data_IF_701681304820
#
_entry.id   IF_701681304820
#
_cell.length_a   1.000
_cell.length_b   1.000
_cell.length_c   1.000
_cell.angle_alpha   90.00
_cell.angle_beta   90.00
_cell.angle_gamma   90.00
#
_symmetry.space_group_name_H-M   'P 1'
#
loop_
_entity.id
_entity.type
_entity.pdbx_description
1 polymer ?
#
# COMPACT_ATOMS: atom_id res chain seq x y z
N UNK A 1 -6.33 8.52 -7.95
CA UNK A 1 -6.58 7.48 -7.40
C UNK A 1 -7.01 6.32 -8.29
N UNK A 2 -6.12 5.29 -8.13
CA UNK A 2 -5.75 3.44 -8.35
C UNK A 2 -7.26 3.20 -7.87
N UNK A 3 -8.15 3.44 -8.90
CA UNK A 3 -9.99 2.33 -9.13
C UNK A 3 -9.63 1.61 -10.12
N UNK A 4 -10.85 1.21 -10.12
CA UNK A 4 -11.25 0.09 -11.74
C UNK A 4 -11.91 1.32 -12.29
N UNK A 5 -12.46 2.55 -11.95
CA UNK A 5 -12.66 3.60 -12.71
C UNK A 5 -12.28 3.69 -14.33
N UNK A 6 -12.96 3.11 -15.02
CA UNK A 6 -13.27 3.09 -16.52
C UNK A 6 -12.05 4.31 -17.11
N UNK A 7 -12.61 5.35 -16.90
CA UNK A 7 -12.54 7.05 -17.09
C UNK A 7 -10.92 7.39 -16.36
N UNK A 8 -10.30 6.83 -15.54
CA UNK A 8 -9.52 7.04 -14.89
C UNK A 8 -8.11 6.39 -15.77
N UNK A 9 -7.15 7.71 -16.13
CA UNK A 9 -6.23 7.06 -16.76
C UNK A 9 -4.74 6.61 -15.66
N UNK A 10 -4.48 6.97 -14.50
CA UNK A 10 -3.89 6.04 -13.98
C UNK A 10 -4.00 4.69 -13.58
N UNK A 11 -4.79 4.22 -14.22
CA UNK A 11 -5.01 3.17 -14.32
C UNK A 11 -3.93 2.13 -15.06
N UNK A 12 -3.86 2.66 -16.40
CA UNK A 12 -3.17 2.14 -17.68
C UNK A 12 -1.88 3.40 -18.25
N UNK A 13 -2.10 4.53 -17.68
CA UNK A 13 -1.03 5.54 -18.52
C UNK A 13 0.01 5.63 -17.01
N UNK A 14 1.20 5.47 -17.58
CA UNK A 14 2.28 5.81 -16.33
C UNK A 14 2.47 7.06 -16.82
N UNK A 15 1.99 7.95 -17.47
CA UNK A 15 2.44 9.34 -17.32
C UNK A 15 1.66 10.15 -16.77
N UNK A 16 0.72 9.57 -16.25
CA UNK A 16 -0.06 10.39 -15.40
C UNK A 16 0.54 10.42 -13.81
N UNK A 17 1.13 9.44 -13.17
CA UNK A 17 1.70 9.18 -12.00
C UNK A 17 2.87 8.83 -11.73
N UNK A 18 3.18 7.88 -12.33
CA UNK A 18 4.44 6.69 -12.55
C UNK A 18 5.84 7.85 -12.88
N UNK A 19 5.89 8.20 -13.90
CA UNK A 19 6.40 9.07 -14.54
C UNK A 19 7.06 10.12 -14.00
N UNK A 20 5.65 10.74 -13.10
CA UNK A 20 5.97 12.19 -12.44
C UNK A 20 6.15 11.82 -10.56
N UNK A 21 6.44 10.86 -10.44
CA UNK A 21 7.22 10.36 -9.39
C UNK A 21 8.52 10.82 -8.42
N UNK A 22 8.99 11.41 -7.93
CA UNK A 22 10.45 11.69 -7.53
C UNK A 22 11.46 10.69 -7.77
N UNK A 23 10.54 9.46 -7.41
CA UNK A 23 11.10 8.27 -7.17
C UNK A 23 11.67 7.58 -8.78
N UNK A 24 10.91 8.58 -9.76
CA UNK A 24 11.10 7.90 -11.15
C UNK A 24 12.93 8.20 -11.25
N UNK A 25 13.25 8.92 -11.71
CA UNK A 25 14.84 9.24 -11.97
C UNK A 25 15.87 7.87 -11.18
N UNK A 26 15.28 7.32 -9.71
CA UNK A 26 15.49 6.27 -9.18
C UNK A 26 15.41 5.14 -9.34
N UNK A 27 14.48 4.87 -10.40
CA UNK A 27 14.33 3.49 -10.32
C UNK A 27 14.78 2.89 -12.05
N UNK A 28 15.41 3.35 -12.54
CA UNK A 28 16.52 3.15 -13.77
C UNK A 28 15.14 3.25 -15.19
N UNK A 29 13.82 4.38 -14.83
CA UNK A 29 12.73 4.98 -15.82
C UNK A 29 12.35 3.13 -16.00
N UNK A 30 11.78 2.75 -15.17
CA UNK A 30 11.57 1.13 -15.63
C UNK A 30 10.16 0.72 -15.19
N UNK A 31 8.95 1.13 -16.36
CA UNK A 31 7.68 1.19 -14.89
C UNK A 31 7.22 -0.13 -14.79
N UNK A 32 8.06 -1.45 -15.22
CA UNK A 32 7.83 -2.55 -14.61
C UNK A 32 8.21 -2.84 -13.26
N UNK A 33 8.62 -2.00 -12.81
CA UNK A 33 9.21 -2.86 -11.18
C UNK A 33 7.63 -1.83 -10.22
N UNK A 34 6.99 -1.44 -11.09
CA UNK A 34 5.92 -0.63 -10.01
C UNK A 34 4.78 -1.88 -10.14
N UNK A 35 4.79 -2.77 -10.47
CA UNK A 35 3.42 -3.42 -10.37
C UNK A 35 4.01 -5.10 -10.06
N UNK A 36 3.38 -6.03 -9.63
CA UNK A 36 4.03 -6.89 -9.26
C UNK A 36 3.87 -8.37 -10.39
N UNK A 37 4.75 -9.10 -11.01
CA UNK A 37 4.24 -9.79 -11.93
C UNK A 37 2.77 -10.75 -11.92
N UNK A 38 2.87 -10.78 -10.98
CA UNK A 38 1.97 -11.80 -10.30
C UNK A 38 0.52 -10.94 -10.34
N UNK A 39 0.63 -9.68 -10.73
CA UNK A 39 -0.75 -9.24 -10.10
C UNK A 39 -1.27 -8.70 -11.59
N UNK A 40 -2.01 -10.01 -12.09
CA UNK A 40 -2.54 -9.82 -13.62
C UNK A 40 -3.97 -8.91 -13.79
N UNK A 41 -4.18 -8.08 -12.59
CA UNK A 41 -5.16 -6.93 -12.66
C UNK A 41 -5.03 -5.92 -14.08
N UNK A 42 -6.68 -6.00 -15.06
CA UNK A 42 -6.53 -5.45 -15.89
C UNK A 42 -7.90 -4.33 -15.82
N UNK A 43 -8.15 -2.93 -16.65
CA UNK A 43 -8.80 -2.22 -17.16
C UNK A 43 -9.59 -2.02 -18.44
N UNK A 44 -10.53 -1.50 -18.46
CA UNK A 44 -11.06 -1.26 -20.01
C UNK A 44 -10.94 -0.26 -20.13
N UNK A 45 -10.50 0.81 -20.62
CA UNK A 45 -10.32 2.56 -20.83
C UNK A 45 -11.51 2.75 -21.26
N UNK A 46 -12.57 4.08 -20.96
CA UNK A 46 -13.89 4.19 -21.68
C UNK A 46 -12.80 5.25 -22.82
N UNK A 47 -11.81 5.81 -22.55
CA UNK A 47 -11.36 6.77 -23.62
C UNK A 47 -9.85 6.95 -23.92
N UNK A 48 -9.22 7.67 -24.69
CA UNK A 48 -8.10 7.67 -25.18
C UNK A 48 -7.22 6.53 -26.34
N UNK A 49 -6.50 6.27 -26.31
CA UNK A 49 -5.92 5.46 -27.70
C UNK A 49 -6.26 3.99 -27.32
N UNK A 50 -6.65 3.51 -26.28
CA UNK A 50 -6.82 2.54 -25.67
C UNK A 50 -8.22 2.14 -25.33
N UNK A 51 -8.97 2.88 -25.87
CA UNK A 51 -10.62 3.25 -25.73
C UNK A 51 -11.14 1.58 -25.90
N UNK A 52 -11.98 1.26 -24.75
CA UNK A 52 -12.53 -0.31 -25.11
C UNK A 52 -11.57 -1.57 -25.53
N UNK A 53 -10.39 -1.19 -25.45
CA UNK A 53 -9.21 -2.57 -24.88
C UNK A 53 -9.02 -2.98 -23.84
N UNK A 54 -9.00 -4.34 -23.52
CA UNK A 54 -8.54 -5.24 -22.35
C UNK A 54 -6.62 -4.60 -21.90
N UNK A 55 -6.53 -3.60 -21.45
CA UNK A 55 -5.15 -3.16 -21.08
C UNK A 55 -4.85 -3.60 -19.49
N UNK A 56 -3.37 -3.81 -19.33
CA UNK A 56 -2.94 -4.12 -17.82
C UNK A 56 -3.00 -2.76 -17.01
N UNK A 57 -3.15 -2.82 -15.85
CA UNK A 57 -3.22 -1.90 -14.60
C UNK A 57 -1.55 -1.78 -14.59
N UNK A 58 -1.43 -0.12 -14.48
CA UNK A 58 0.25 0.21 -14.41
C UNK A 58 0.96 -0.04 -13.05
N UNK A 59 0.92 -0.37 -11.69
CA UNK A 59 0.83 -0.29 -10.52
C UNK A 59 0.12 -1.24 -9.32
N UNK A 60 0.49 -1.64 -8.38
CA UNK A 60 0.39 -2.26 -7.28
C UNK A 60 1.01 -2.23 -6.14
N UNK A 61 2.38 -1.80 -6.31
CA UNK A 61 3.34 -1.14 -5.60
C UNK A 61 2.56 -0.33 -4.70
N UNK A 62 2.13 0.12 -3.83
CA UNK A 62 2.30 1.19 -2.38
C UNK A 62 3.79 0.87 -1.90
N UNK A 63 3.35 2.49 -1.23
CA UNK A 63 4.69 3.09 -0.33
C UNK A 63 3.73 3.15 1.21
N UNK A 64 4.43 3.05 2.38
CA UNK A 64 4.15 3.15 3.67
C UNK A 64 3.80 4.53 3.94
N UNK A 65 2.52 4.92 4.74
CA UNK A 65 2.07 6.52 4.86
C UNK A 65 3.21 7.30 5.74
N UNK A 66 3.99 5.93 6.64
CA UNK A 66 4.56 6.43 7.82
C UNK A 66 6.28 6.99 7.32
N UNK A 67 6.01 6.64 5.96
CA UNK A 67 7.48 7.22 5.10
C UNK A 67 7.17 7.90 4.66
N UNK A 68 7.28 9.44 4.62
CA UNK A 68 7.24 10.38 3.75
C UNK A 68 5.98 11.07 4.26
N UNK A 69 5.14 10.74 4.54
CA UNK A 69 3.71 11.15 5.27
C UNK A 69 2.57 10.95 4.10
N UNK A 70 1.83 11.56 4.43
CA UNK A 70 0.37 12.03 3.53
C UNK A 70 0.42 13.81 3.20
N UNK A 71 0.55 14.19 1.81
CA UNK A 71 0.21 15.73 1.86
C UNK A 71 -1.42 15.72 1.88
N UNK A 72 -2.08 16.69 2.20
CA UNK A 72 -3.51 16.75 2.21
C UNK A 72 -3.39 18.57 2.41
N UNK A 73 -4.17 19.19 0.89
CA UNK A 73 -4.47 20.57 0.85
C UNK A 73 -3.11 22.07 1.75
N UNK A 74 -2.67 21.78 2.97
CA UNK A 74 -2.52 22.41 3.36
C UNK A 74 -1.11 21.87 4.66
N UNK A 75 -0.75 20.48 4.41
CA UNK A 75 -0.10 20.13 5.43
C UNK A 75 -0.03 18.43 5.11
N UNK A 76 1.20 18.13 5.83
CA UNK A 76 1.58 16.88 6.21
C UNK A 76 0.33 15.74 7.20
N UNK A 77 -0.86 15.02 6.48
CA UNK A 77 -1.87 14.38 7.48
C UNK A 77 -0.75 13.39 7.48
N UNK A 78 -0.71 13.31 9.01
CA UNK A 78 -0.24 12.04 9.81
C UNK A 78 -0.83 11.59 10.70
N UNK A 79 -2.28 12.00 10.46
CA UNK A 79 -3.59 11.33 10.99
C UNK A 79 -4.51 11.18 9.80
N UNK A 80 -4.70 10.18 9.36
CA UNK A 80 -5.27 10.01 8.45
C UNK A 80 -6.82 9.34 8.90
N UNK A 81 -7.00 10.21 10.32
CA UNK A 81 -8.28 9.57 11.39
C UNK A 81 -8.30 7.58 11.82
N UNK A 82 -7.23 7.24 11.33
CA UNK A 82 -6.95 6.26 11.88
C UNK A 82 -6.13 5.67 13.16
N UNK A 83 -5.22 6.61 13.67
CA UNK A 83 -4.30 6.21 14.17
C UNK A 83 -3.62 7.35 14.98
N UNK A 84 -4.37 8.26 15.44
CA UNK A 84 -3.96 9.77 15.85
C UNK A 84 -2.79 10.56 15.57
N UNK A 85 -2.62 11.53 15.85
CA UNK A 85 -1.45 12.49 16.20
C UNK A 85 -0.16 11.80 16.85
N UNK A 86 -0.36 10.75 17.59
CA UNK A 86 0.62 10.39 18.65
C UNK A 86 2.02 9.80 17.76
N UNK A 87 1.48 9.32 16.81
CA UNK A 87 2.56 7.91 15.62
C UNK A 87 3.53 9.20 14.69
N UNK A 88 5.06 8.51 14.75
CA UNK A 88 5.66 9.27 14.24
C UNK A 88 5.43 9.13 12.60
N UNK A 89 5.95 10.11 11.85
CA UNK A 89 5.91 9.82 9.90
C UNK A 89 7.49 10.40 10.04
N UNK A 90 8.21 9.28 9.08
CA UNK A 90 9.56 9.30 9.27
C UNK A 90 9.89 10.41 7.91
N UNK A 91 10.59 11.16 7.69
CA UNK A 91 10.81 12.12 6.88
C UNK A 91 12.17 12.23 6.13
N UNK A 92 12.72 11.35 6.86
CA UNK A 92 14.55 11.16 6.65
C UNK A 92 14.53 9.64 7.31
N UNK A 93 15.98 9.36 6.67
CA UNK A 93 16.37 7.78 7.32
C UNK A 93 16.96 7.69 8.80
N UNK A 94 17.62 9.17 9.07
CA UNK A 94 18.05 9.18 10.56
C UNK A 94 16.63 9.25 11.41
N UNK A 95 15.47 9.43 11.11
CA UNK A 95 14.08 9.39 11.79
C UNK A 95 13.93 8.35 12.24
N UNK A 96 14.59 7.32 11.84
CA UNK A 96 13.72 6.06 11.55
C UNK A 96 14.98 5.02 12.84
N UNK A 97 14.95 5.75 14.29
CA UNK A 97 15.56 4.91 14.94
C UNK A 97 14.77 4.04 15.76
N UNK A 98 13.99 3.93 15.70
CA UNK A 98 12.57 2.58 16.05
C UNK A 98 11.90 2.95 15.11
N UNK A 99 11.32 1.74 14.42
CA UNK A 99 12.20 0.36 14.72
C UNK A 99 13.51 -0.11 14.41
N UNK A 100 14.03 1.04 13.77
CA UNK A 100 14.78 0.87 12.93
C UNK A 100 14.78 0.51 11.74
N UNK A 101 16.01 1.09 10.71
CA UNK A 101 15.87 1.15 8.78
C UNK A 101 15.53 -0.31 8.42
N UNK A 102 16.09 -1.14 9.20
CA UNK A 102 15.82 -2.89 9.05
C UNK A 102 14.63 -3.24 9.50
N UNK A 103 13.41 -2.62 10.20
CA UNK A 103 12.21 -3.16 10.40
C UNK A 103 11.43 -1.93 10.03
N UNK A 104 11.85 -1.36 9.01
CA UNK A 104 10.52 -0.29 8.50
C UNK A 104 10.78 -0.39 6.97
N UNK A 105 9.74 -1.11 6.88
CA UNK A 105 9.01 -1.30 5.16
C UNK A 105 8.49 -0.26 4.57
N UNK A 106 8.89 -0.04 3.96
CA UNK A 106 9.15 0.99 2.31
C UNK A 106 7.66 1.23 1.35
N UNK A 107 8.05 0.08 0.82
CA UNK A 107 7.01 -0.21 -0.23
C UNK A 107 6.42 -1.94 0.05
N UNK A 108 5.34 -2.16 -0.01
CA UNK A 108 4.89 -3.08 -0.55
C UNK A 108 3.95 -3.77 -1.75
N UNK A 109 3.60 -4.70 -2.31
CA UNK A 109 2.37 -4.98 -3.34
C UNK A 109 1.18 -4.92 -2.27
N UNK A 110 -0.19 -4.05 -2.84
CA UNK A 110 -1.11 -4.06 -2.52
C UNK A 110 -1.64 -4.81 -3.52
N UNK A 111 -2.77 -5.23 -2.86
CA UNK A 111 -4.38 -5.92 -3.22
C UNK A 111 -4.38 -5.43 -4.71
N UNK A 112 -4.88 -5.81 -6.16
CA UNK A 112 -5.44 -4.99 -6.78
C UNK A 112 -6.93 -4.33 -6.67
N UNK A 113 -8.00 -4.86 -5.77
CA UNK A 113 -8.96 -4.55 -5.34
C UNK A 113 -8.99 -3.77 -4.23
N UNK A 114 -7.86 -3.13 -3.39
CA UNK A 114 -7.87 -2.47 -2.61
C UNK A 114 -6.77 -1.32 -3.07
N UNK A 115 -5.77 -1.26 -4.12
CA UNK A 115 -5.25 0.00 -4.11
C UNK A 115 -5.73 0.99 -4.70
N UNK A 116 -5.66 2.46 -4.03
CA UNK A 116 -6.37 3.42 -4.34
C UNK A 116 -4.84 4.84 -4.78
N UNK A 117 -4.75 5.17 -4.00
CA UNK A 117 -3.82 5.91 -4.28
C UNK A 117 -2.11 6.19 -4.23
N UNK A 118 -1.60 4.89 -3.92
CA UNK A 118 -0.50 4.01 -4.37
C UNK A 118 0.63 4.22 -3.19
N UNK A 119 -0.14 4.73 -1.87
CA UNK A 119 0.18 4.63 -0.43
C UNK A 119 -0.36 3.52 0.63
N UNK A 120 -0.31 3.08 1.49
CA UNK A 120 -0.62 1.62 2.01
C UNK A 120 -0.40 1.84 3.25
N UNK A 121 -1.66 1.68 4.19
CA UNK A 121 -2.06 2.30 5.52
C UNK A 121 -2.05 0.91 6.82
N UNK A 122 -1.03 0.89 6.95
CA UNK A 122 -1.12 0.19 8.57
C UNK A 122 -1.72 0.89 9.91
N UNK A 123 -2.56 0.23 9.90
CA UNK A 123 -3.57 1.08 11.06
C UNK A 123 -2.85 0.56 11.92
N UNK A 124 -2.46 1.67 13.02
CA UNK A 124 -1.70 1.33 14.53
C UNK A 124 -2.44 1.37 15.75
N UNK A 125 -3.80 1.15 15.20
CA UNK A 125 -5.14 1.16 16.38
C UNK A 125 -4.60 -0.28 17.08
N UNK A 126 -4.71 -0.15 18.86
CA UNK A 126 -4.64 -1.00 19.65
C UNK A 126 -2.91 -1.72 19.76
N UNK A 127 -2.01 -1.07 18.82
CA UNK A 127 -0.63 -1.58 18.95
C UNK A 127 -0.03 -0.68 20.22
N UNK A 128 1.00 -1.51 20.94
CA UNK A 128 0.86 -3.49 20.88
C UNK A 128 0.12 -4.21 21.72
N UNK A 129 -0.84 -2.96 22.83
CA UNK A 129 -1.43 -4.15 23.94
C UNK A 129 -2.75 -4.05 23.82
N UNK A 130 -3.42 -3.76 23.04
CA UNK A 130 -4.76 -4.14 23.24
C UNK A 130 -5.23 -4.88 21.29
N UNK A 131 -4.75 -5.75 21.43
CA UNK A 131 -4.96 -7.04 20.35
C UNK A 131 -6.24 -6.81 19.22
N UNK A 132 -7.30 -6.67 20.26
CA UNK A 132 -8.95 -6.94 20.47
C UNK A 132 -9.02 -5.81 19.25
N UNK A 133 -8.80 -4.66 18.82
CA UNK A 133 -9.04 -2.96 18.17
C UNK A 133 -8.00 -3.54 17.30
N UNK A 134 -7.51 -4.62 16.83
CA UNK A 134 -6.94 -4.23 15.27
C UNK A 134 -7.49 -4.81 14.14
N UNK A 135 -7.14 -3.91 13.22
CA UNK A 135 -8.33 -3.85 12.14
C UNK A 135 -7.39 -3.98 10.66
N UNK A 136 -7.89 -4.08 9.49
CA UNK A 136 -6.98 -3.14 8.40
C UNK A 136 -8.36 -1.95 7.86
N UNK A 137 -7.44 -1.16 7.33
CA UNK A 137 -7.91 0.10 7.38
C UNK A 137 -7.79 0.15 5.47
N UNK A 138 -8.68 0.44 4.78
CA UNK A 138 -8.39 0.06 3.72
C UNK A 138 -8.02 -0.73 2.76
N UNK A 139 -6.60 -0.50 2.74
CA UNK A 139 -5.07 -1.32 2.16
C UNK A 139 -5.29 -2.69 2.75
N UNK A 140 -5.11 -3.52 2.12
CA UNK A 140 -4.97 -4.89 2.46
C UNK A 140 -3.41 -5.02 1.20
N UNK A 141 -2.14 -5.84 1.89
CA UNK A 141 -1.19 -6.52 1.10
C UNK A 141 -1.41 -7.44 0.11
N UNK A 142 -0.52 -7.56 -0.67
CA UNK A 142 -1.01 -8.61 -2.03
C UNK A 142 -0.81 -9.74 -1.22
N UNK A 143 -1.42 -10.78 -1.86
CA UNK A 143 -1.27 -12.43 -1.72
C UNK A 143 -0.85 -13.00 -2.99
N UNK A 144 -0.45 -12.07 -3.92
CA UNK A 144 -0.23 -12.68 -4.85
C UNK A 144 0.84 -13.88 -4.90
N UNK A 145 1.65 -14.31 -4.21
CA UNK A 145 2.93 -15.02 -3.75
C UNK A 145 2.94 -16.58 -3.08
N UNK A 146 1.67 -16.80 -3.15
CA UNK A 146 0.71 -18.36 -2.54
C UNK A 146 0.79 -18.07 -1.34
N UNK A 147 -0.10 -16.62 -0.97
CA UNK A 147 -0.52 -16.07 0.30
C UNK A 147 0.76 -15.31 0.81
N UNK A 148 1.37 -14.54 -0.15
CA UNK A 148 2.69 -13.67 0.86
C UNK A 148 2.30 -11.90 -0.40
N UNK A 149 3.19 -11.58 0.53
CA UNK A 149 3.50 -10.06 0.23
C UNK A 149 4.81 -9.75 -0.15
N UNK A 150 5.35 -9.27 -1.20
CA UNK A 150 6.70 -8.41 -1.24
C UNK A 150 6.70 -7.36 -0.48
N UNK A 151 7.86 -7.03 0.47
CA UNK A 151 8.22 -6.11 1.10
C UNK A 151 9.90 -5.20 0.91
N UNK A 152 9.49 -3.85 0.68
CA UNK A 152 11.23 -3.16 0.56
C UNK A 152 11.19 -2.53 2.10
N UNK A 153 12.41 -2.46 2.68
CA UNK A 153 12.81 -1.92 3.92
C UNK A 153 13.48 -0.92 3.95
N UNK A 154 13.66 0.17 4.66
CA UNK A 154 14.21 1.63 4.75
C UNK A 154 15.92 1.37 4.31
N UNK A 155 16.47 -0.39 5.10
CA UNK A 155 17.75 -0.40 4.65
C UNK A 155 17.78 -0.58 3.39
N UNK A 156 17.40 -0.83 2.17
CA UNK A 156 17.27 -1.13 0.84
C UNK A 156 17.01 -3.22 0.73
N UNK A 157 16.70 -3.44 1.29
CA UNK A 157 16.60 -5.21 1.81
C UNK A 157 14.99 -5.72 1.06
N UNK A 158 14.74 -6.60 1.03
CA UNK A 158 13.39 -6.79 0.64
C UNK A 158 13.45 -8.25 0.97
N UNK A 159 12.30 -8.68 1.68
CA UNK A 159 11.76 -9.84 1.78
C UNK A 159 10.26 -10.50 0.86
N UNK A 160 10.17 -11.42 1.16
CA UNK A 160 8.59 -12.34 1.00
C UNK A 160 7.76 -12.82 2.06
N UNK A 161 7.00 -12.08 2.55
CA UNK A 161 6.10 -12.31 3.90
C UNK A 161 4.52 -12.75 3.62
N UNK A 162 5.15 -14.48 4.33
CA UNK A 162 3.53 -15.22 4.12
C UNK A 162 2.90 -15.04 5.11
N UNK A 163 1.41 -14.95 4.78
CA UNK A 163 0.88 -14.48 5.57
C UNK A 163 0.15 -15.85 6.70
N UNK A 164 -0.53 -15.83 7.64
CA UNK A 164 -0.47 -17.18 8.79
C UNK A 164 -1.84 -16.39 8.89
N UNK A 165 -2.81 -15.86 8.81
CA UNK A 165 -4.50 -15.76 8.96
C UNK A 165 -5.03 -15.97 7.86
N UNK A 166 -6.55 -16.25 7.66
CA UNK A 166 -6.61 -15.92 6.38
C UNK A 166 -7.59 -15.09 6.23
N UNK A 167 -7.73 -14.42 7.33
CA UNK A 167 -8.28 -12.93 7.42
C UNK A 167 -7.32 -11.96 6.39
N UNK A 168 -6.03 -11.66 6.52
CA UNK A 168 -5.16 -11.51 5.51
C UNK A 168 -5.42 -11.53 4.14
N UNK A 169 -6.18 -12.42 3.84
CA UNK A 169 -5.75 -13.09 2.11
C UNK A 169 -7.19 -13.32 2.13
N UNK A 170 -8.55 -12.86 1.98
CA UNK A 170 -9.82 -12.89 1.57
C UNK A 170 -10.19 -12.92 0.18
N UNK A 171 -10.85 -13.49 -0.47
CA UNK A 171 -11.10 -13.76 -1.80
C UNK A 171 -10.52 -12.36 -2.57
N UNK A 172 -9.85 -11.97 -4.01
CA UNK A 172 -9.80 -10.84 -4.44
C UNK A 172 -11.64 -10.76 -5.40
N UNK A 173 -11.53 -9.55 -5.79
CA UNK A 173 -13.11 -8.90 -6.67
C UNK A 173 -12.22 -8.80 -7.72
N UNK A 174 -11.85 -9.61 -8.37
CA UNK A 174 -11.62 -8.89 -9.74
C UNK A 174 -12.63 -8.04 -10.16
N UNK A 175 -11.93 -7.21 -11.38
CA UNK A 175 -12.90 -5.50 -11.41
C UNK A 175 -13.89 -5.21 -10.22
N UNK A 176 -13.58 -5.65 -8.95
CA UNK A 176 -14.56 -5.10 -8.36
C UNK A 176 -13.97 -3.21 -8.01
N UNK A 177 -14.96 -2.52 -7.76
CA UNK A 177 -14.93 -1.50 -7.15
C UNK A 177 -14.54 -1.85 -6.10
N UNK A 178 -13.31 -0.73 -5.72
CA UNK A 178 -12.77 -1.07 -4.49
C UNK A 178 -14.88 -0.59 -3.62
N UNK A 179 -14.53 -1.54 -2.58
CA UNK A 179 -15.79 -1.12 -2.20
C UNK A 179 -15.55 -0.85 -0.30
N UNK A 180 -15.67 0.62 -0.19
CA UNK A 180 -15.55 1.21 0.91
C UNK A 180 -15.66 1.01 2.55
N UNK A 181 -15.44 -0.50 2.43
CA UNK A 181 -15.61 -1.18 3.72
C UNK A 181 -14.33 -0.29 4.45
N UNK A 182 -14.03 0.89 5.19
CA UNK A 182 -13.27 1.45 6.16
C UNK A 182 -12.23 0.85 6.44
N UNK A 183 -13.19 0.42 7.30
CA UNK A 183 -12.35 -0.91 8.78
C UNK A 183 -12.48 -2.04 8.77
N UNK A 184 -11.70 -2.80 8.87
CA UNK A 184 -12.39 -4.45 8.54
C UNK A 184 -11.92 -5.38 9.90
N UNK A 185 -12.71 -4.97 11.21
CA UNK A 185 -12.14 -5.47 12.19
C UNK A 185 -11.03 -6.87 11.84
N UNK A 186 -10.32 -7.27 12.39
CA UNK A 186 -9.39 -8.31 12.03
C UNK A 186 -8.35 -8.74 13.53
N UNK A 187 -9.25 -8.80 15.03
CA UNK A 187 -8.80 -8.85 16.30
C UNK A 187 -7.75 -9.81 16.63
N UNK A 188 -6.63 -9.89 16.81
CA UNK A 188 -5.47 -10.25 17.14
C UNK A 188 -4.79 -11.18 15.89
N UNK A 189 -5.30 -10.47 14.65
CA UNK A 189 -4.26 -11.33 13.62
C UNK A 189 -2.98 -10.80 13.79
N UNK A 190 -2.12 -11.95 13.88
CA UNK A 190 -0.80 -11.87 13.53
C UNK A 190 -0.19 -11.15 12.68
N UNK A 191 -0.33 -11.44 11.61
CA UNK A 191 -0.10 -10.27 10.64
C UNK A 191 -0.15 -9.36 10.50
N UNK A 192 -1.46 -8.83 11.02
CA UNK A 192 -1.64 -7.02 11.91
C UNK A 192 -0.38 -6.59 12.89
N UNK A 193 -0.73 -7.30 13.04
CA UNK A 193 0.46 -6.95 14.17
C UNK A 193 2.25 -7.37 13.96
N UNK A 194 2.72 -8.08 12.75
CA UNK A 194 3.65 -7.92 11.98
C UNK A 194 4.13 -6.70 11.28
N UNK A 195 3.06 -6.54 10.43
CA UNK A 195 3.14 -4.81 10.20
C UNK A 195 3.48 -3.86 10.90
N UNK A 196 2.39 -3.62 11.54
CA UNK A 196 2.80 -2.92 12.96
C UNK A 196 3.57 -2.63 13.27
N UNK A 197 4.90 -3.81 13.70
CA UNK A 197 5.96 -3.56 14.41
C UNK A 197 6.93 -3.07 13.56
N UNK A 198 6.50 -3.03 12.27
CA UNK A 198 7.35 -2.52 11.26
C UNK A 198 6.65 -1.62 10.30
N UNK A 199 6.05 -0.38 11.15
CA UNK A 199 5.52 0.89 10.61
C UNK A 199 6.20 1.65 11.44
N UNK A 200 5.81 1.99 12.38
CA UNK A 200 5.71 3.13 12.99
C UNK A 200 6.03 3.09 15.02
N UNK A 201 6.86 3.87 15.11
CA UNK A 201 6.32 4.10 16.50
C UNK A 201 5.86 5.44 17.43
N UNK A 202 5.23 5.61 18.54
CA UNK A 202 4.49 6.87 19.07
C UNK A 202 5.95 7.83 19.66
N UNK A 203 4.96 8.92 19.51
CA UNK A 203 6.41 10.23 19.32
C UNK A 203 6.95 10.27 20.77
#
# INVERSE_FOLDING_TARGET
VLNYDPANPSNWNADQDIKKSPLWPYCGNSVGIWKCPADRSTVRPSSGPFAGQVVPRVRSMAMSIWVGGWKQNNGLVTDAGCSGPTWRVYSKLSDMADPGPTRTWVLMDEREDRINYGNAFTDMIGYPDAPSQWRFHYDYPGSYHNRACGFSFADGHAEIKKWRDDRTCPPIVLGGAWNAVEYVPSPRNPDIFWMQERSTRKK
#
